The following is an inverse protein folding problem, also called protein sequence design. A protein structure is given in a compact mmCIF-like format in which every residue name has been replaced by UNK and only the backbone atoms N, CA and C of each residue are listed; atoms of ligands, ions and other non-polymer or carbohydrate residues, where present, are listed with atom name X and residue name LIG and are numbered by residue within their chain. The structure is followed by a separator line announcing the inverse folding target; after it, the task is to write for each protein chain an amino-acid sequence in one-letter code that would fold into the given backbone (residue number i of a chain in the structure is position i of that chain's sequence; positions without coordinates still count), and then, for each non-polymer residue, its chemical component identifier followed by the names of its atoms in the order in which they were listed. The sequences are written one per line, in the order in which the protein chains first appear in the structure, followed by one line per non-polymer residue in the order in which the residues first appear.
data_IF_574841097156
#
_entry.id   IF_574841097156
#
_cell.length_a   1.000
_cell.length_b   1.000
_cell.length_c   1.000
_cell.angle_alpha   90.00
_cell.angle_beta   90.00
_cell.angle_gamma   90.00
#
_symmetry.space_group_name_H-M   'P 1'
#
loop_
_entity.id
_entity.type
_entity.pdbx_description
1 polymer ?
#
# COMPACT_ATOMS: atom_id res chain seq x y z
N UNK A 1 -4.16 15.77 11.60
CA UNK A 1 -5.97 15.35 11.69
C UNK A 1 -6.00 14.18 10.73
N UNK A 2 -6.55 12.77 11.28
CA UNK A 2 -7.38 12.12 10.34
C UNK A 2 -8.11 12.60 9.23
N UNK A 3 -8.36 12.79 8.07
CA UNK A 3 -8.82 13.21 6.59
C UNK A 3 -9.79 11.76 6.18
N UNK A 4 -9.09 10.80 6.36
CA UNK A 4 -10.12 9.62 5.37
C UNK A 4 -9.52 8.43 5.71
N UNK A 5 -10.15 7.27 5.71
CA UNK A 5 -9.96 6.08 6.71
C UNK A 5 -10.84 4.92 5.92
N UNK A 6 -10.30 3.95 5.62
CA UNK A 6 -10.87 2.73 4.77
C UNK A 6 -10.10 1.66 5.05
N UNK A 7 -11.01 0.63 5.06
CA UNK A 7 -11.07 -0.52 5.98
C UNK A 7 -11.33 -1.38 5.00
N UNK A 8 -10.27 -2.00 4.59
CA UNK A 8 -10.19 -3.73 3.58
C UNK A 8 -11.38 -4.91 3.98
N UNK A 9 -12.78 -5.09 2.82
CA UNK A 9 -13.54 -5.89 3.11
C UNK A 9 -13.18 -7.25 4.27
N UNK A 10 -11.83 -7.74 4.18
CA UNK A 10 -11.53 -8.70 5.50
C UNK A 10 -11.97 -8.27 6.83
N UNK A 11 -11.33 -6.90 7.04
CA UNK A 11 -10.76 -6.18 7.98
C UNK A 11 -9.41 -6.36 8.30
N UNK A 12 -8.10 -7.13 7.42
CA UNK A 12 -7.37 -7.02 7.98
C UNK A 12 -6.76 -5.60 7.68
N UNK A 13 -6.63 -4.72 6.81
CA UNK A 13 -6.12 -3.90 6.44
C UNK A 13 -7.05 -2.14 6.77
N UNK A 14 -6.37 -1.59 7.32
CA UNK A 14 -6.99 0.20 7.74
C UNK A 14 -5.65 1.44 7.01
N UNK A 15 -6.30 1.87 5.67
CA UNK A 15 -5.43 2.39 5.34
C UNK A 15 -6.39 4.11 5.58
N UNK A 16 -5.01 4.86 5.67
CA UNK A 16 -5.36 6.04 6.41
C UNK A 16 -4.56 7.11 5.62
N UNK A 17 -4.88 8.76 5.46
CA UNK A 17 -5.09 9.67 4.90
C UNK A 17 -4.82 10.93 6.08
N UNK A 18 -3.78 11.25 6.15
CA UNK A 18 -3.78 12.30 7.25
C UNK A 18 -3.32 13.47 6.61
N UNK A 19 -3.35 14.80 6.99
CA UNK A 19 -3.56 16.27 6.99
C UNK A 19 -2.30 16.93 8.12
N UNK A 20 -1.98 18.24 8.09
CA UNK A 20 -1.57 18.90 6.77
C UNK A 20 -0.53 18.64 5.82
N UNK A 21 0.02 17.13 6.47
CA UNK A 21 1.33 16.95 5.38
C UNK A 21 1.12 16.01 4.01
N UNK A 22 -0.55 15.28 4.02
CA UNK A 22 -0.74 14.49 3.37
C UNK A 22 -0.15 13.50 3.58
N UNK A 23 0.16 13.04 4.68
CA UNK A 23 0.56 11.25 4.96
C UNK A 23 -0.30 10.30 4.81
N UNK A 24 -0.05 9.15 4.16
CA UNK A 24 -1.17 7.76 3.37
C UNK A 24 -0.35 7.18 3.60
N UNK A 25 -0.66 5.94 3.87
CA UNK A 25 -0.45 4.77 4.30
C UNK A 25 -1.05 3.52 5.20
N UNK A 26 -0.20 2.35 5.40
CA UNK A 26 -1.38 1.55 6.07
C UNK A 26 -1.41 2.17 7.54
N UNK A 27 -2.29 1.64 8.30
CA UNK A 27 -2.04 1.95 9.71
C UNK A 27 -1.46 0.74 10.35
N UNK A 28 -0.33 1.18 10.98
CA UNK A 28 0.48 0.00 11.63
C UNK A 28 1.29 -0.07 11.07
N UNK A 29 1.92 0.23 9.73
CA UNK A 29 3.21 -0.21 9.43
C UNK A 29 3.69 0.99 8.87
N UNK A 30 5.17 0.90 8.71
CA UNK A 30 6.04 1.77 8.31
C UNK A 30 6.08 2.64 7.33
N UNK A 31 5.60 1.63 6.21
CA UNK A 31 5.55 2.60 4.49
C UNK A 31 4.19 3.34 4.25
N UNK A 32 4.85 4.26 4.04
CA UNK A 32 3.60 5.37 4.19
C UNK A 32 4.23 6.56 2.38
N UNK A 33 3.24 6.80 1.48
CA UNK A 33 4.00 7.89 0.62
C UNK A 33 2.80 9.60 1.12
N UNK A 34 3.62 10.61 0.48
CA UNK A 34 2.80 11.77 0.94
C UNK A 34 2.02 12.21 -0.25
N UNK A 35 1.30 13.04 -0.45
CA UNK A 35 0.21 13.55 -1.42
C UNK A 35 1.26 14.19 -2.58
N UNK A 36 2.22 15.17 -1.94
CA UNK A 36 3.13 15.61 -3.22
C UNK A 36 3.60 14.86 -3.90
N UNK A 37 4.15 13.52 -3.49
CA UNK A 37 5.06 12.30 -4.07
C UNK A 37 3.60 12.01 -5.19
N UNK A 38 2.33 11.92 -4.69
CA UNK A 38 1.45 11.41 -5.40
C UNK A 38 1.18 12.14 -6.60
N UNK A 39 0.86 13.56 -6.37
CA UNK A 39 0.83 14.55 -7.46
C UNK A 39 1.90 14.78 -8.52
N UNK A 40 3.00 15.20 -7.97
CA UNK A 40 4.41 15.02 -8.96
C UNK A 40 4.26 13.31 -9.96
N UNK A 41 4.48 12.26 -9.44
CA UNK A 41 3.79 11.16 -10.18
C UNK A 41 2.73 11.16 -11.41
N UNK A 42 1.92 11.75 -10.61
CA UNK A 42 0.99 11.80 -11.63
C UNK A 42 -0.20 12.73 -12.77
N UNK A 43 0.36 14.31 -12.28
CA UNK A 43 0.39 15.37 -13.09
C UNK A 43 -0.66 15.79 -12.34
N UNK A 44 -1.29 15.32 -11.58
CA UNK A 44 -2.85 16.22 -10.79
C UNK A 44 -2.12 17.02 -9.08
N UNK A 45 -2.94 17.72 -9.49
CA UNK A 45 -2.84 18.64 -7.48
C UNK A 45 -3.22 17.34 -6.63
N UNK A 46 -2.49 17.65 -5.54
CA UNK A 46 -2.37 16.65 -4.05
C UNK A 46 -3.65 16.26 -4.28
N UNK A 47 -4.77 16.87 -3.40
CA UNK A 47 -6.02 16.08 -3.65
C UNK A 47 -6.38 15.30 -4.71
N UNK A 48 -6.69 15.61 -5.25
CA UNK A 48 -6.87 14.77 -6.55
C UNK A 48 -5.97 13.88 -6.92
N UNK A 49 -4.73 13.77 -6.58
CA UNK A 49 -3.84 12.75 -6.76
C UNK A 49 -3.68 11.47 -5.77
N UNK A 50 -4.49 12.08 -4.34
CA UNK A 50 -4.87 11.73 -3.19
C UNK A 50 -6.04 10.84 -3.68
N UNK A 51 -7.12 11.16 -4.03
CA UNK A 51 -8.79 10.67 -4.64
C UNK A 51 -8.23 9.63 -5.33
N UNK A 52 -7.08 9.71 -6.13
CA UNK A 52 -7.29 9.02 -7.50
C UNK A 52 -6.41 7.51 -6.63
N UNK A 53 -5.10 7.59 -6.10
CA UNK A 53 -5.00 6.86 -5.37
C UNK A 53 -5.41 5.64 -4.44
N UNK A 54 -7.01 6.11 -3.95
CA UNK A 54 -7.87 5.66 -2.81
C UNK A 54 -8.52 5.20 -3.46
N UNK A 55 -8.96 5.64 -4.51
CA UNK A 55 -10.08 4.87 -5.71
C UNK A 55 -9.10 3.78 -6.63
N UNK A 56 -8.07 4.04 -6.72
CA UNK A 56 -7.71 2.43 -7.04
C UNK A 56 -7.22 1.35 -6.32
N UNK A 57 -6.59 2.30 -5.24
CA UNK A 57 -6.79 1.10 -4.07
C UNK A 57 -8.26 0.23 -3.83
N UNK A 58 -9.28 0.79 -3.23
CA UNK A 58 -10.53 0.47 -3.05
C UNK A 58 -11.13 -0.03 -4.13
N UNK A 59 -11.07 0.34 -5.42
CA UNK A 59 -11.60 -0.55 -6.51
C UNK A 59 -10.80 -1.40 -7.01
N UNK A 60 -9.51 -2.38 -6.24
CA UNK A 60 -9.13 -3.67 -6.80
C UNK A 60 -8.00 -3.32 -8.08
N UNK A 61 -7.61 -2.00 -8.50
CA UNK A 61 -6.91 -1.76 -9.24
C UNK A 61 -5.16 -2.06 -8.81
N UNK A 62 -5.11 -1.58 -7.86
CA UNK A 62 -3.67 -1.20 -6.89
C UNK A 62 -3.51 -2.48 -6.78
N UNK A 63 -2.43 -2.81 -6.62
CA UNK A 63 -1.54 -4.26 -5.88
C UNK A 63 -0.79 -3.90 -4.58
N UNK A 64 -1.78 -4.63 -3.84
CA UNK A 64 -1.19 -4.79 -2.20
C UNK A 64 0.34 -5.87 -1.94
N UNK A 65 1.52 -4.89 -1.58
CA UNK A 65 2.22 -6.16 -0.98
C UNK A 65 2.09 -6.18 0.40
N UNK A 66 2.20 -7.69 0.85
CA UNK A 66 2.67 -8.04 2.38
C UNK A 66 3.64 -8.75 2.80
N UNK A 67 4.42 -8.36 3.78
CA UNK A 67 5.72 -9.30 4.47
C UNK A 67 5.42 -9.40 5.56
N UNK A 68 5.91 -10.84 5.70
CA UNK A 68 5.54 -11.47 7.19
C UNK A 68 7.25 -11.87 7.82
N UNK A 69 7.35 -11.84 9.03
CA UNK A 69 8.41 -12.54 9.71
C UNK A 69 7.71 -13.27 10.45
N UNK A 70 8.46 -14.76 10.49
CA UNK A 70 7.95 -15.76 11.21
C UNK A 70 5.79 -15.77 11.70
N UNK A 71 5.60 -15.82 10.31
CA UNK A 71 3.79 -15.66 10.40
C UNK A 71 3.39 -14.28 10.79
N UNK A 72 4.18 -12.86 10.99
CA UNK A 72 3.66 -11.85 12.01
C UNK A 72 3.34 -10.50 10.91
N UNK A 73 2.54 -9.97 10.05
CA UNK A 73 2.54 -9.02 9.39
C UNK A 73 3.99 -7.91 9.71
N UNK A 74 4.96 -7.42 8.76
CA UNK A 74 5.98 -6.95 9.15
C UNK A 74 5.33 -5.54 8.32
N UNK A 75 5.18 -5.21 7.08
CA UNK A 75 5.20 -3.84 6.03
C UNK A 75 3.91 -4.40 5.36
N UNK A 76 3.25 -3.76 5.04
CA UNK A 76 2.32 -3.54 3.69
C UNK A 76 2.54 -2.04 3.15
N UNK A 77 2.46 -2.34 1.84
CA UNK A 77 2.73 -1.09 0.85
C UNK A 77 1.95 -1.50 -0.57
N UNK A 78 1.81 -0.18 -1.44
CA UNK A 78 1.32 -0.42 -2.65
C UNK A 78 2.59 -0.50 -3.84
N UNK A 79 2.28 -1.45 -4.67
CA UNK A 79 3.17 -1.52 -5.63
C UNK A 79 2.61 -1.38 -7.44
N UNK A 80 3.43 -0.25 -7.80
CA UNK A 80 3.03 -0.55 -9.34
C UNK A 80 3.69 -2.00 -10.42
N UNK A 81 4.77 -2.13 -9.78
CA UNK A 81 5.82 -3.41 -10.21
C UNK A 81 5.79 -4.34 -8.95
N UNK A 82 4.62 -5.62 -8.76
CA UNK A 82 4.82 -6.32 -8.19
C UNK A 82 6.10 -7.52 -8.08
N UNK A 83 6.22 -7.36 -9.65
CA UNK A 83 7.70 -8.28 -10.00
C UNK A 83 8.90 -7.76 -9.84
N UNK A 84 9.12 -6.45 -10.39
CA UNK A 84 9.91 -5.92 -9.04
C UNK A 84 10.42 -5.98 -8.06
N UNK A 85 9.22 -5.76 -7.10
CA UNK A 85 9.20 -6.19 -5.31
C UNK A 85 9.52 -7.44 -5.58
N UNK A 86 8.91 -8.43 -5.85
CA UNK A 86 9.59 -10.29 -5.90
C UNK A 86 10.63 -10.46 -5.77
N UNK A 87 11.49 -9.60 -7.07
CA UNK A 87 12.99 -10.11 -7.37
C UNK A 87 13.69 -9.38 -6.15
N UNK A 88 13.71 -8.13 -5.53
CA UNK A 88 13.68 -7.42 -4.74
C UNK A 88 13.97 -8.22 -3.51
N UNK A 89 12.74 -8.50 -2.94
CA UNK A 89 12.54 -9.53 -1.70
C UNK A 89 13.32 -10.73 -1.72
N UNK A 90 13.44 -11.26 -3.36
CA UNK A 90 14.46 -12.56 -3.27
C UNK A 90 15.99 -12.56 -2.92
N UNK A 91 15.80 -10.87 -3.32
CA UNK A 91 17.46 -10.45 -3.26
C UNK A 91 18.24 -9.71 -1.89
N UNK A 92 16.95 -9.52 -1.34
CA UNK A 92 17.34 -8.42 -0.22
C UNK A 92 16.48 -9.34 1.35
N UNK A 93 15.62 -9.96 1.25
CA UNK A 93 14.72 -10.11 2.18
C UNK A 93 15.14 -11.46 2.86
N UNK A 94 14.81 -10.78 4.37
CA UNK A 94 15.08 -12.05 5.31
C UNK A 94 14.77 -13.56 4.56
N UNK A 95 15.90 -14.16 5.67
CA UNK A 95 15.77 -15.91 5.19
C UNK A 95 14.05 -16.78 6.19
N UNK A 96 13.62 -15.93 6.66
CA UNK A 96 12.45 -16.36 7.73
C UNK A 96 11.11 -15.30 6.55
N UNK A 97 11.30 -14.56 6.16
CA UNK A 97 10.31 -13.42 5.73
C UNK A 97 9.40 -14.23 4.85
N UNK A 98 8.57 -13.56 4.42
CA UNK A 98 7.45 -14.28 3.17
C UNK A 98 7.03 -12.86 2.70
N UNK A 99 6.74 -12.71 1.07
CA UNK A 99 6.21 -12.03 0.56
C UNK A 99 4.87 -12.53 -0.40
N UNK A 100 3.88 -11.78 -0.24
CA UNK A 100 2.11 -11.50 -0.38
C UNK A 100 1.82 -10.80 -1.50
N UNK A 101 1.01 -10.76 -2.59
CA UNK A 101 0.42 -9.74 -3.13
C UNK A 101 -0.72 -10.21 -3.45
N UNK A 102 -1.73 -8.85 -2.90
CA UNK A 102 -3.33 -9.12 -3.16
C UNK A 102 -3.91 -7.94 -3.27
N UNK A 103 -5.42 -8.06 -4.06
CA UNK A 103 -5.75 -6.51 -4.30
C UNK A 103 -6.45 -6.37 -2.50
N UNK A 104 -7.63 -5.21 -2.95
CA UNK A 104 -7.95 -4.41 -1.82
C UNK A 104 -9.09 -5.28 -1.16
N UNK A 105 -9.74 -6.55 -1.98
CA UNK A 105 -11.01 -7.22 -1.59
C UNK A 105 -10.38 -8.53 -1.09
N UNK A 106 -8.78 -8.83 -0.73
CA UNK A 106 -8.33 -10.07 -1.11
C UNK A 106 -7.77 -11.02 -1.88
N UNK A 107 -8.03 -10.46 -2.57
CA UNK A 107 -8.10 -11.22 -3.84
C UNK A 107 -6.57 -11.78 -3.64
N UNK A 108 -5.69 -12.85 -3.98
CA UNK A 108 -4.49 -13.02 -3.95
C UNK A 108 -3.95 -12.90 -5.52
N UNK A 109 -2.90 -12.08 -5.98
CA UNK A 109 -1.82 -11.56 -7.37
C UNK A 109 -1.10 -12.62 -7.21
N UNK A 110 -0.93 -13.80 -8.34
CA UNK A 110 0.36 -14.28 -8.87
C UNK A 110 1.19 -12.99 -9.62
N UNK A 111 2.70 -13.34 -9.10
CA UNK A 111 3.90 -12.72 -9.62
C UNK A 111 4.86 -13.95 -10.48
#
# INVERSE_FOLDING_TARGET
MQVGEYVSPDGQLRFLVACPDWTIGFEGFPSHTHGSLLAAGSGQDEISAIKRFVADLTGNISVIVLTRRSGVLTDVWITDDPATALSNYKRYGWPDETIEFRRWDGTVVKV
#
